data_IF_233041555919
#
_entry.id   IF_233041555919
#
_cell.length_a   1.000
_cell.length_b   1.000
_cell.length_c   1.000
_cell.angle_alpha   90.00
_cell.angle_beta   90.00
_cell.angle_gamma   90.00
#
_symmetry.space_group_name_H-M   'P 1'
#
loop_
_entity.id
_entity.type
_entity.pdbx_description
1 polymer ?
#
# COMPACT_ATOMS: atom_id res chain seq x y z
N UNK A 1 3.00 28.27 -32.61
CA UNK A 1 2.70 26.95 -33.17
C UNK A 1 3.35 25.82 -32.23
N UNK A 2 4.50 26.20 -31.70
CA UNK A 2 5.58 25.52 -30.91
C UNK A 2 5.58 25.15 -30.00
N UNK A 3 4.74 26.58 -29.24
CA UNK A 3 3.97 26.69 -28.14
C UNK A 3 2.73 25.70 -27.95
N UNK A 4 2.51 25.06 -28.07
CA UNK A 4 1.17 23.89 -28.23
C UNK A 4 1.21 22.86 -27.88
N UNK A 5 2.64 22.38 -28.06
CA UNK A 5 3.11 21.21 -27.92
C UNK A 5 4.05 21.39 -26.40
N UNK A 6 4.43 22.11 -25.99
CA UNK A 6 4.87 22.51 -24.57
C UNK A 6 3.53 22.66 -23.43
N UNK A 7 2.48 23.15 -23.77
CA UNK A 7 1.23 23.66 -23.19
C UNK A 7 0.39 22.21 -22.87
N UNK A 8 0.69 21.11 -23.59
CA UNK A 8 -0.10 19.82 -23.28
C UNK A 8 1.27 19.05 -22.52
N UNK A 9 2.47 18.97 -22.37
CA UNK A 9 3.57 18.63 -21.37
C UNK A 9 3.06 19.43 -20.13
N UNK A 10 3.23 20.53 -20.20
CA UNK A 10 2.57 21.09 -18.61
C UNK A 10 1.03 20.40 -18.21
N UNK A 11 0.43 20.35 -18.85
CA UNK A 11 -1.18 19.90 -18.27
C UNK A 11 -0.92 18.41 -18.07
N UNK A 12 -0.14 17.45 -18.58
CA UNK A 12 0.22 16.26 -18.46
C UNK A 12 1.22 15.79 -17.11
N UNK A 13 1.91 16.89 -16.24
CA UNK A 13 2.60 16.98 -14.91
C UNK A 13 2.23 16.28 -13.91
N UNK A 14 2.93 15.52 -13.52
CA UNK A 14 2.31 14.56 -12.25
C UNK A 14 1.27 15.57 -11.23
N UNK A 15 0.82 15.11 -10.24
CA UNK A 15 -0.04 16.01 -9.45
C UNK A 15 1.37 16.17 -8.16
N UNK A 16 1.56 17.22 -7.84
CA UNK A 16 2.27 17.21 -6.61
C UNK A 16 2.23 16.53 -5.48
N UNK A 17 2.81 16.07 -4.27
CA UNK A 17 2.29 15.32 -3.44
C UNK A 17 1.62 15.70 -2.24
N UNK A 18 1.66 16.79 -2.50
CA UNK A 18 0.56 17.54 -1.37
C UNK A 18 -1.00 17.54 -2.00
N UNK A 19 -1.04 17.36 -3.56
CA UNK A 19 -2.29 17.15 -4.01
C UNK A 19 -3.34 15.59 -3.65
N UNK A 20 -2.31 14.89 -2.88
CA UNK A 20 -2.75 13.18 -2.56
C UNK A 20 -3.71 13.61 -1.49
N UNK A 21 -4.91 12.50 -1.17
CA UNK A 21 -5.20 12.54 -0.38
C UNK A 21 -5.18 10.77 0.23
N UNK A 22 -5.18 10.81 1.91
CA UNK A 22 -5.39 9.26 1.80
C UNK A 22 -7.16 9.14 1.90
N UNK A 23 -7.48 8.04 1.25
CA UNK A 23 -9.05 7.31 1.47
C UNK A 23 -8.68 5.54 1.74
N UNK A 24 -9.53 5.72 2.90
CA UNK A 24 -9.53 4.16 3.14
C UNK A 24 -10.79 3.42 2.32
N UNK A 25 -10.49 2.74 1.66
CA UNK A 25 -11.60 1.86 0.91
C UNK A 25 -12.72 0.80 1.98
N UNK A 26 -13.85 1.79 1.70
CA UNK A 26 -15.14 1.32 2.51
C UNK A 26 -15.97 0.76 1.55
N UNK A 27 -16.09 0.74 0.55
CA UNK A 27 -17.17 -0.22 -0.16
C UNK A 27 -16.69 -0.69 -1.40
N UNK A 28 -17.99 -1.59 -1.87
CA UNK A 28 -17.08 -2.68 -2.73
C UNK A 28 -17.00 -1.52 -4.31
N UNK A 29 -18.26 -0.66 -4.03
CA UNK A 29 -18.31 0.59 -5.62
C UNK A 29 -16.58 1.10 -5.51
N UNK A 30 -16.18 1.61 -4.59
CA UNK A 30 -14.49 2.25 -4.41
C UNK A 30 -13.68 1.02 -4.47
N UNK A 31 -13.87 -0.05 -4.16
CA UNK A 31 -13.13 -0.93 -4.05
C UNK A 31 -12.92 -1.31 -5.91
N UNK A 32 -13.61 -1.63 -6.93
CA UNK A 32 -14.03 -2.17 -8.09
C UNK A 32 -13.36 -0.66 -8.51
N UNK A 33 -13.85 0.68 -8.74
CA UNK A 33 -13.47 1.84 -8.78
C UNK A 33 -11.75 2.18 -9.04
N UNK A 34 -11.05 1.53 -7.97
CA UNK A 34 -9.66 2.17 -7.73
C UNK A 34 -8.94 0.82 -8.39
N UNK A 35 -9.39 -0.14 -8.21
CA UNK A 35 -8.69 -1.36 -8.21
C UNK A 35 -7.64 -1.91 -9.77
N UNK A 36 -8.60 -1.38 -10.68
CA UNK A 36 -7.51 -1.36 -11.75
C UNK A 36 -5.69 -0.68 -11.34
N UNK A 37 -5.77 0.73 -10.81
CA UNK A 37 -4.63 1.24 -10.14
C UNK A 37 -4.20 0.82 -9.23
N UNK A 38 -4.84 0.08 -8.27
CA UNK A 38 -4.21 -0.52 -7.05
C UNK A 38 -3.51 -1.73 -7.69
N UNK A 39 -4.17 -2.67 -8.34
CA UNK A 39 -3.43 -3.76 -9.03
C UNK A 39 -1.80 -3.46 -9.71
N UNK A 40 -1.92 -2.43 -10.53
CA UNK A 40 -0.86 -2.12 -10.88
C UNK A 40 0.09 -2.12 -10.18
N UNK A 41 -0.08 -1.06 -9.17
CA UNK A 41 0.68 -0.36 -8.28
C UNK A 41 0.95 -2.40 -7.43
N UNK A 42 0.44 -2.88 -6.84
CA UNK A 42 0.55 -3.97 -6.04
C UNK A 42 1.41 -5.01 -6.63
N UNK A 43 1.33 -5.66 -8.18
CA UNK A 43 1.87 -6.72 -9.21
C UNK A 43 3.53 -6.85 -9.10
N UNK A 44 4.13 -5.58 -8.64
CA UNK A 44 5.91 -5.83 -7.68
C UNK A 44 5.79 -6.59 -6.67
N UNK A 45 5.28 -5.51 -5.87
CA UNK A 45 5.14 -6.80 -4.37
C UNK A 45 4.56 -8.33 -4.21
N UNK A 46 3.50 -8.34 -5.48
CA UNK A 46 2.75 -9.78 -5.07
C UNK A 46 4.17 -10.77 -5.86
N UNK A 47 4.85 -10.34 -6.90
CA UNK A 47 5.69 -10.86 -7.73
C UNK A 47 6.87 -11.66 -6.48
N UNK A 48 7.14 -11.01 -5.84
CA UNK A 48 8.49 -11.42 -4.68
C UNK A 48 7.62 -12.19 -3.42
N UNK A 49 6.36 -12.14 -3.78
CA UNK A 49 5.76 -12.89 -2.16
C UNK A 49 5.95 -14.51 -2.53
N UNK A 50 6.98 -15.28 -3.46
CA UNK A 50 7.14 -16.90 -3.56
C UNK A 50 5.89 -17.29 -3.86
N UNK A 51 4.84 -17.31 -4.00
CA UNK A 51 3.91 -17.56 -5.04
C UNK A 51 2.54 -17.86 -4.05
N UNK A 52 2.44 -17.39 -2.67
CA UNK A 52 2.16 -17.27 -1.26
C UNK A 52 0.49 -16.90 -1.66
N UNK A 53 0.61 -15.66 -2.94
CA UNK A 53 -0.56 -14.73 -2.87
C UNK A 53 -0.68 -14.45 -4.36
N UNK A 54 -1.86 -14.20 -5.33
CA UNK A 54 -1.57 -13.42 -6.34
C UNK A 54 -2.88 -12.22 -5.61
N UNK A 55 -3.10 -11.49 -6.95
CA UNK A 55 -3.34 -10.13 -6.92
C UNK A 55 -4.83 -9.85 -6.65
N UNK A 56 -5.51 -11.64 -7.33
CA UNK A 56 -6.97 -11.60 -6.84
C UNK A 56 -7.22 -12.22 -5.48
N UNK A 57 -6.28 -13.14 -4.94
CA UNK A 57 -6.33 -12.83 -3.41
C UNK A 57 -6.51 -11.65 -2.68
N UNK A 58 -5.74 -10.72 -3.01
CA UNK A 58 -5.69 -9.44 -2.24
C UNK A 58 -7.60 -8.46 -2.72
N UNK A 59 -7.82 -8.47 -3.91
CA UNK A 59 -9.06 -8.35 -3.94
C UNK A 59 -10.36 -9.00 -3.13
N UNK A 60 -10.27 -10.26 -3.19
CA UNK A 60 -11.04 -10.98 -2.53
C UNK A 60 -11.19 -10.47 -1.02
N UNK A 61 -9.83 -10.50 -0.80
CA UNK A 61 -9.62 -10.38 1.08
C UNK A 61 -10.25 -8.74 1.63
N UNK A 62 -9.88 -7.84 0.74
CA UNK A 62 -10.42 -6.48 0.77
C UNK A 62 -11.88 -6.51 0.54
N UNK A 63 -12.54 -7.23 -0.26
CA UNK A 63 -13.96 -7.36 -0.75
C UNK A 63 -14.57 -8.18 0.66
N UNK A 64 -14.03 -8.95 1.29
CA UNK A 64 -14.77 -9.71 2.06
C UNK A 64 -14.21 -8.95 3.53
N UNK A 65 -14.12 -8.25 3.98
CA UNK A 65 -13.35 -7.65 5.01
C UNK A 65 -12.29 -8.08 5.73
N UNK A 66 -11.68 -9.06 5.06
CA UNK A 66 -10.61 -9.53 5.98
C UNK A 66 -9.55 -8.52 6.23
N UNK A 67 -9.23 -7.38 5.00
CA UNK A 67 -8.32 -6.90 5.16
C UNK A 67 -8.84 -5.62 4.62
N UNK A 68 -8.00 -4.51 5.31
CA UNK A 68 -8.28 -2.94 4.65
C UNK A 68 -7.19 -2.71 3.59
N UNK A 69 -7.81 -1.44 2.83
CA UNK A 69 -6.73 -1.35 1.44
C UNK A 69 -7.11 0.43 1.79
N UNK A 70 -5.91 1.33 1.99
CA UNK A 70 -5.51 2.98 2.25
C UNK A 70 -5.10 3.28 1.00
N UNK A 71 -5.46 4.14 -0.11
CA UNK A 71 -4.72 4.70 -1.22
C UNK A 71 -4.48 6.10 -0.72
N UNK A 72 -3.45 6.43 -1.55
CA UNK A 72 -3.15 8.02 -1.68
C UNK A 72 -4.04 8.62 -3.24
N UNK A 73 -4.83 8.74 -3.29
CA UNK A 73 -5.84 9.00 -4.64
C UNK A 73 -5.50 10.81 -5.06
N UNK A 74 -5.40 11.44 -5.78
CA UNK A 74 -5.85 12.53 -5.85
C UNK A 74 -6.88 12.48 -7.13
N UNK A 75 -7.92 13.73 -7.10
CA UNK A 75 -8.95 13.87 -8.62
C UNK A 75 -8.59 14.98 -9.42
N UNK A 76 -8.45 15.36 -10.71
CA UNK A 76 -8.12 16.15 -11.42
C UNK A 76 -9.06 15.93 -12.35
N UNK A 77 -9.62 16.64 -13.05
CA UNK A 77 -10.32 17.23 -14.25
C UNK A 77 -11.21 15.58 -14.64
N UNK A 78 -11.74 15.20 -13.49
CA UNK A 78 -12.79 14.36 -13.50
C UNK A 78 -11.98 13.29 -13.44
N UNK A 79 -11.09 13.26 -13.30
CA UNK A 79 -10.04 11.58 -13.63
C UNK A 79 -9.73 11.61 -11.95
N UNK A 80 -9.57 10.18 -11.24
CA UNK A 80 -8.28 9.71 -10.73
C UNK A 80 -7.33 9.04 -10.71
N UNK A 81 -6.35 9.81 -9.92
CA UNK A 81 -4.64 8.96 -9.90
C UNK A 81 -4.98 8.18 -8.68
N UNK A 82 -4.37 7.09 -8.64
CA UNK A 82 -4.04 6.49 -7.64
C UNK A 82 -2.40 6.31 -7.42
N UNK A 83 -1.47 7.34 -6.62
CA UNK A 83 -0.24 6.90 -6.43
C UNK A 83 1.01 6.06 -5.36
N UNK A 84 -0.42 5.39 -4.63
CA UNK A 84 0.30 4.51 -3.49
C UNK A 84 -1.03 3.60 -2.89
N UNK A 85 -0.85 2.36 -2.79
CA UNK A 85 -1.70 1.72 -2.33
C UNK A 85 -1.12 0.14 -0.98
N UNK A 86 -1.52 0.50 0.18
CA UNK A 86 -1.18 -0.50 1.29
C UNK A 86 -2.37 -1.60 1.52
N UNK A 87 -2.24 -2.28 1.60
CA UNK A 87 -3.30 -3.62 1.84
C UNK A 87 -2.66 -4.05 3.31
N UNK A 88 -3.73 -3.67 4.35
CA UNK A 88 -3.51 -3.62 5.93
C UNK A 88 -4.31 -5.18 6.38
N UNK A 89 -3.58 -5.73 7.10
CA UNK A 89 -4.80 -7.05 7.75
C UNK A 89 -4.05 -6.88 9.33
N UNK A 90 -5.57 -7.43 10.08
CA UNK A 90 -5.11 -6.91 11.89
C UNK A 90 -4.80 -8.41 12.17
N UNK A 91 -3.52 -8.01 13.12
CA UNK A 91 -3.20 -9.98 13.70
C UNK A 91 -3.28 -9.77 15.72
N UNK A 92 -3.52 -10.82 16.28
CA UNK A 92 -3.87 -10.26 17.23
C UNK A 92 -2.79 -11.56 17.56
N UNK A 93 -1.75 -11.27 18.78
CA UNK A 93 -1.50 -11.70 19.69
C UNK A 93 -1.68 -11.96 21.22
N UNK A 94 -1.58 -13.12 22.04
CA UNK A 94 -2.20 -13.19 23.04
C UNK A 94 -1.27 -11.53 23.90
N UNK A 95 -0.48 -11.24 23.95
CA UNK A 95 -0.58 -9.88 24.60
C UNK A 95 -0.19 -8.45 23.56
N UNK A 96 -0.31 -8.72 22.39
CA UNK A 96 -0.13 -7.32 21.79
C UNK A 96 -1.28 -7.84 20.00
N UNK A 97 -1.56 -7.19 19.95
CA UNK A 97 -2.61 -6.48 18.59
C UNK A 97 -2.12 -5.49 17.80
N UNK A 98 -1.45 -5.74 16.57
CA UNK A 98 -0.80 -5.18 15.58
C UNK A 98 -1.45 -5.17 13.93
N UNK A 99 -1.18 -3.99 13.11
CA UNK A 99 -1.94 -4.20 11.93
C UNK A 99 -0.54 -4.20 11.12
N UNK A 100 -0.76 -5.35 10.29
CA UNK A 100 0.36 -5.92 9.91
C UNK A 100 0.17 -5.41 8.13
N UNK A 101 1.00 -4.54 7.33
CA UNK A 101 1.29 -4.35 6.34
C UNK A 101 1.61 -5.52 5.55
N UNK A 102 0.57 -6.06 4.50
CA UNK A 102 0.68 -7.46 3.96
C UNK A 102 1.30 -6.71 1.89
N UNK A 103 0.91 -5.88 1.96
CA UNK A 103 1.08 -5.93 0.73
C UNK A 103 1.54 -4.49 0.28
N UNK A 104 2.19 -3.93 -0.42
CA UNK A 104 2.67 -2.00 -0.45
C UNK A 104 3.33 -2.00 -1.85
N UNK A 105 2.42 -1.06 -2.64
CA UNK A 105 2.91 -0.28 -4.00
C UNK A 105 3.04 1.13 -4.63
N UNK A 106 3.19 1.34 -5.18
CA UNK A 106 3.09 2.87 -5.36
C UNK A 106 4.26 3.46 -6.28
N UNK A 107 3.75 4.60 -6.77
CA UNK A 107 5.41 5.40 -7.00
C UNK A 107 5.71 6.43 -5.90
N UNK A 108 6.64 7.22 -6.21
CA UNK A 108 6.82 8.04 -5.34
C UNK A 108 6.70 7.69 -3.51
N UNK A 109 8.15 6.55 -3.10
CA UNK A 109 7.25 6.12 -1.79
C UNK A 109 8.03 7.00 -0.68
N UNK A 110 8.03 8.38 -0.66
CA UNK A 110 8.22 9.58 0.03
C UNK A 110 6.99 9.85 0.08
N UNK A 111 5.90 9.84 -0.02
CA UNK A 111 4.82 10.20 -0.30
C UNK A 111 4.22 9.49 1.32
N UNK A 112 5.17 9.12 1.81
CA UNK A 112 4.36 8.09 2.91
C UNK A 112 5.33 8.72 4.16
N UNK A 113 5.75 9.85 4.24
CA UNK A 113 6.72 10.45 5.22
C UNK A 113 5.60 11.77 5.05
N UNK A 114 5.00 11.84 4.48
CA UNK A 114 3.66 13.27 4.63
C UNK A 114 2.89 12.72 5.27
N UNK A 115 1.60 13.29 5.10
CA UNK A 115 0.41 13.33 5.61
C UNK A 115 -0.47 11.91 5.87
N UNK A 116 -0.14 11.50 4.65
CA UNK A 116 -0.35 10.04 4.50
C UNK A 116 0.13 8.97 5.37
N UNK A 117 0.92 9.13 5.94
CA UNK A 117 1.68 8.18 7.00
C UNK A 117 1.50 8.29 8.28
N UNK A 118 1.23 9.58 8.53
CA UNK A 118 0.81 9.82 9.96
C UNK A 118 -0.83 9.65 9.95
N UNK A 119 -1.62 9.34 8.70
CA UNK A 119 -3.35 9.07 8.57
C UNK A 119 -3.06 7.53 8.81
N UNK A 120 -2.43 6.80 7.79
CA UNK A 120 -1.93 4.77 8.49
C UNK A 120 -2.15 5.10 9.88
N UNK A 121 -1.09 5.40 10.62
CA UNK A 121 -0.71 5.13 12.08
C UNK A 121 -1.73 5.75 12.81
N UNK A 122 -2.63 6.30 12.53
CA UNK A 122 -3.47 6.99 13.34
C UNK A 122 -4.96 6.31 13.07
N UNK A 123 -4.67 5.78 12.01
CA UNK A 123 -5.97 4.42 11.45
C UNK A 123 -5.53 3.26 12.42
N UNK A 124 -4.56 3.10 12.42
CA UNK A 124 -4.13 1.76 12.60
C UNK A 124 -4.15 1.81 14.84
N UNK A 125 -3.62 2.96 15.12
CA UNK A 125 -4.30 3.01 16.55
C UNK A 125 -5.25 3.13 16.84
N UNK A 126 -6.18 3.89 16.41
CA UNK A 126 -8.02 3.88 16.52
C UNK A 126 -8.21 2.72 16.51
N UNK A 127 -7.88 1.53 15.75
CA UNK A 127 -8.12 0.33 15.20
C UNK A 127 -7.78 -0.73 16.33
N UNK A 128 -7.31 -0.08 17.70
CA UNK A 128 -6.77 -0.88 19.18
C UNK A 128 -5.36 -2.03 18.54
N UNK A 129 -4.83 -1.55 17.64
CA UNK A 129 -3.19 -1.74 17.38
C UNK A 129 -1.73 -1.16 18.31
N UNK A 130 -1.51 -1.74 18.64
CA UNK A 130 -0.59 -0.85 19.63
C UNK A 130 1.23 -0.74 18.18
N UNK A 131 0.89 -1.67 17.46
CA UNK A 131 2.19 -1.32 16.53
C UNK A 131 1.63 -1.92 14.88
N UNK A 132 2.31 -1.75 14.43
CA UNK A 132 2.40 -1.87 13.27
C UNK A 132 3.40 -3.03 12.50
N UNK A 133 3.11 -3.66 11.86
CA UNK A 133 4.48 -5.28 11.70
C UNK A 133 4.22 -5.02 10.00
N UNK A 134 5.10 -5.64 9.57
CA UNK A 134 5.86 -5.59 7.98
C UNK A 134 6.17 -6.84 7.69
N UNK A 135 6.26 -7.14 6.83
CA UNK A 135 7.33 -8.40 6.01
C UNK A 135 8.10 -8.11 4.97
N UNK A 136 9.09 -7.52 5.07
CA UNK A 136 10.16 -7.14 3.89
C UNK A 136 10.40 -8.01 3.12
N UNK A 137 10.05 -7.98 1.36
CA UNK A 137 9.86 -9.12 0.60
C UNK A 137 11.31 -8.66 -0.11
N UNK A 138 12.25 -7.77 0.05
CA UNK A 138 13.60 -7.32 -0.17
C UNK A 138 14.16 -6.27 0.51
N UNK A 139 15.54 -6.60 0.79
CA UNK A 139 16.27 -5.56 1.37
C UNK A 139 15.88 -4.12 1.19
N UNK A 140 15.68 -3.73 -0.27
CA UNK A 140 15.23 -2.46 -0.87
C UNK A 140 13.96 -2.14 0.01
N UNK A 141 12.88 -2.68 0.54
CA UNK A 141 12.02 -2.46 0.79
C UNK A 141 12.45 -2.58 2.60
N UNK A 142 12.84 -3.37 2.81
CA UNK A 142 13.65 -3.34 4.33
C UNK A 142 13.87 -1.76 4.89
N UNK A 143 14.66 -1.24 3.93
CA UNK A 143 15.61 -0.02 4.07
C UNK A 143 14.39 0.66 4.19
N UNK A 144 13.68 1.09 3.00
CA UNK A 144 11.81 1.67 2.90
C UNK A 144 11.52 1.84 4.89
N UNK A 145 11.41 0.61 5.09
CA UNK A 145 10.48 0.27 6.28
C UNK A 145 11.22 1.31 7.63
N UNK A 146 12.82 0.64 7.61
CA UNK A 146 13.49 1.24 8.59
C UNK A 146 13.61 3.18 8.76
N UNK A 147 13.31 3.43 7.47
CA UNK A 147 13.31 5.12 7.64
C UNK A 147 11.74 5.55 7.77
N UNK A 148 10.88 4.55 8.41
CA UNK A 148 9.75 4.64 8.83
C UNK A 148 9.57 4.30 10.07
N UNK A 149 10.49 4.15 10.87
CA UNK A 149 10.69 3.63 12.29
C UNK A 149 10.16 1.93 12.11
N UNK A 150 10.36 1.20 11.73
CA UNK A 150 10.19 0.10 11.51
C UNK A 150 11.63 -0.50 12.23
N UNK A 151 11.93 -1.41 12.88
CA UNK A 151 12.81 -2.30 13.74
C UNK A 151 12.60 -3.71 13.30
N UNK A 152 13.67 -4.52 12.81
CA UNK A 152 13.75 -5.85 12.49
C UNK A 152 13.31 -6.60 13.78
N UNK A 153 12.51 -7.37 13.97
CA UNK A 153 12.22 -8.07 15.25
C UNK A 153 12.74 -9.68 15.28
N UNK A 154 12.34 -10.22 14.21
CA UNK A 154 12.90 -11.76 14.08
C UNK A 154 12.93 -12.12 12.67
N UNK A 155 13.65 -13.31 12.26
CA UNK A 155 13.68 -13.69 10.61
C UNK A 155 12.87 -14.96 10.21
N UNK A 156 12.03 -15.26 9.56
CA UNK A 156 11.23 -16.15 9.14
C UNK A 156 11.70 -16.85 8.60
N UNK A 157 12.37 -18.12 8.15
CA UNK A 157 12.34 -19.25 7.84
C UNK A 157 11.71 -20.81 7.14
N UNK A 158 11.82 -20.97 6.04
CA UNK A 158 11.00 -22.27 5.63
C UNK A 158 12.36 -23.12 5.04
N UNK A 159 11.56 -24.12 5.47
CA UNK A 159 11.81 -25.78 5.11
C UNK A 159 10.67 -26.51 4.01
N UNK A 160 10.98 -26.50 2.59
CA UNK A 160 10.57 -27.24 1.25
C UNK A 160 10.65 -28.56 1.75
N UNK A 161 9.55 -29.14 2.62
CA UNK A 161 9.27 -30.44 2.43
C UNK A 161 9.26 -31.35 1.28
N UNK A 162 8.82 -31.05 0.39
CA UNK A 162 8.99 -31.48 -1.23
C UNK A 162 10.20 -31.84 -1.54
N UNK A 163 11.00 -31.29 -1.01
CA UNK A 163 12.67 -31.69 -1.34
C UNK A 163 13.42 -33.07 -0.38
N UNK A 164 12.84 -32.84 1.24
CA UNK A 164 12.66 -33.96 1.41
C UNK A 164 12.92 -35.29 0.76
#
# INVERSE_FOLDING_TARGET
MAAQPKLKLIETASPSIEEFEPLLITTHEQLDQYWPQMAYWLEPCVAKMNGEVILQDLYDSVKDGRTAAIIAKCDRDGASEVAFVLILEGKSYPRLHCISVIAIGGRQMDLLKSKFWKHVCSWAFMSGASQLEAQAVSPAIERILQRYGFNTVYTTMRLDLAEM
#
